data_IF_916251310895
#
_entry.id   IF_916251310895
#
_cell.length_a   1.000
_cell.length_b   1.000
_cell.length_c   1.000
_cell.angle_alpha   90.00
_cell.angle_beta   90.00
_cell.angle_gamma   90.00
#
_symmetry.space_group_name_H-M   'P 1'
#
loop_
_entity.id
_entity.type
_entity.pdbx_description
1 polymer ?
#
# COMPACT_ATOMS: atom_id res chain seq x y z
N UNK A 1 -31.55 -7.02 14.26
CA UNK A 1 -29.97 -6.30 14.29
C UNK A 1 -28.50 -7.23 14.52
N UNK A 2 -27.59 -7.26 13.29
CA UNK A 2 -26.70 -7.93 13.50
C UNK A 2 -25.62 -8.21 14.82
N UNK A 3 -25.25 -9.32 14.83
CA UNK A 3 -24.55 -9.51 16.26
C UNK A 3 -23.28 -8.02 16.17
N UNK A 4 -22.66 -7.83 17.46
CA UNK A 4 -21.46 -7.07 16.79
C UNK A 4 -19.86 -7.44 16.55
N UNK A 5 -19.71 -8.82 16.43
CA UNK A 5 -19.27 -9.29 15.69
C UNK A 5 -18.82 -8.69 14.22
N UNK A 6 -20.30 -9.14 13.58
CA UNK A 6 -20.30 -8.77 12.57
C UNK A 6 -19.25 -7.43 11.27
N UNK A 7 -19.45 -6.06 12.79
CA UNK A 7 -18.77 -4.98 12.55
C UNK A 7 -17.07 -4.97 13.10
N UNK A 8 -16.52 -5.77 13.56
CA UNK A 8 -15.15 -6.45 14.15
C UNK A 8 -14.62 -6.04 12.47
N UNK A 9 -14.72 -6.75 11.11
CA UNK A 9 -13.98 -6.13 10.24
C UNK A 9 -13.32 -4.80 9.49
N UNK A 10 -14.58 -4.19 10.24
CA UNK A 10 -14.83 -2.78 9.36
C UNK A 10 -14.14 -1.99 10.70
N UNK A 11 -13.93 -2.22 12.05
CA UNK A 11 -13.33 -1.73 12.97
C UNK A 11 -11.60 -1.94 13.23
N UNK A 12 -11.46 -3.10 12.67
CA UNK A 12 -10.17 -3.37 12.33
C UNK A 12 -9.21 -2.63 11.20
N UNK A 13 -10.31 -2.85 9.97
CA UNK A 13 -9.67 -1.98 8.62
C UNK A 13 -9.27 -0.42 8.93
N UNK A 14 -10.09 0.13 10.19
CA UNK A 14 -10.07 1.69 10.59
C UNK A 14 -8.94 1.53 11.58
N UNK A 15 -8.59 0.80 12.18
CA UNK A 15 -7.35 0.76 13.31
C UNK A 15 -6.29 0.15 12.31
N UNK A 16 -6.00 -0.81 10.73
CA UNK A 16 -4.83 -0.86 10.11
C UNK A 16 -5.16 0.84 9.17
N UNK A 17 -5.88 1.51 8.59
CA UNK A 17 -5.87 2.89 8.56
C UNK A 17 -5.20 4.14 8.74
N UNK A 18 -5.28 3.47 10.43
CA UNK A 18 -5.02 4.86 11.29
C UNK A 18 -3.42 4.80 11.91
N UNK A 19 -3.12 3.11 11.48
CA UNK A 19 -1.87 2.68 11.26
C UNK A 19 -1.00 3.64 10.77
N UNK A 20 -1.07 3.50 9.49
CA UNK A 20 -0.63 4.47 8.08
C UNK A 20 -0.56 5.76 8.42
N UNK A 21 -1.64 6.45 8.94
CA UNK A 21 -1.76 7.60 8.91
C UNK A 21 -1.11 8.39 9.82
N UNK A 22 -0.35 7.76 10.89
CA UNK A 22 -0.01 7.80 11.74
C UNK A 22 1.90 7.56 11.59
N UNK A 23 2.23 7.06 10.35
CA UNK A 23 3.49 6.45 10.01
C UNK A 23 4.07 7.69 9.02
N UNK A 24 3.17 8.56 8.20
CA UNK A 24 3.36 9.07 6.89
C UNK A 24 2.77 10.28 7.23
N UNK A 25 3.12 11.00 5.95
CA UNK A 25 3.22 12.41 6.02
C UNK A 25 1.50 12.95 5.38
N UNK A 26 0.69 12.22 5.65
CA UNK A 26 -0.29 12.12 5.66
C UNK A 26 -1.25 13.83 4.99
N UNK A 27 -0.76 14.88 5.25
CA UNK A 27 -1.06 16.08 5.01
C UNK A 27 -1.04 16.11 3.56
N UNK A 28 0.12 15.80 3.03
CA UNK A 28 0.75 15.97 1.26
C UNK A 28 -0.13 14.94 0.79
N UNK A 29 -0.73 13.82 1.00
CA UNK A 29 -0.66 12.49 0.41
C UNK A 29 -2.46 13.06 -0.15
N UNK A 30 -2.26 12.33 -2.00
CA UNK A 30 -3.65 12.86 -2.30
C UNK A 30 -4.29 11.48 -3.22
N UNK A 31 -5.42 11.20 -3.31
CA UNK A 31 -5.74 9.95 -4.12
C UNK A 31 -5.87 10.18 -5.24
N UNK A 32 -5.09 9.15 -5.99
CA UNK A 32 -3.76 9.24 -7.48
C UNK A 32 -4.48 8.00 -7.68
N UNK A 33 -5.92 7.13 -7.99
CA UNK A 33 -5.75 6.40 -9.17
C UNK A 33 -5.27 5.89 -10.42
N UNK A 34 -4.46 6.96 -10.65
CA UNK A 34 -3.83 7.09 -12.05
C UNK A 34 -2.60 6.51 -11.87
N UNK A 35 -1.92 6.41 -10.92
CA UNK A 35 -0.66 6.45 -10.34
C UNK A 35 -0.69 4.59 -9.74
N UNK A 36 -1.21 3.86 -9.60
CA UNK A 36 -1.76 2.23 -9.57
C UNK A 36 -2.72 2.25 -10.59
N UNK A 37 -2.18 0.50 -10.71
CA UNK A 37 -3.16 -0.06 -11.84
C UNK A 37 -4.04 -0.70 -10.93
N UNK A 38 -4.08 -0.68 -9.92
CA UNK A 38 -5.20 -1.34 -9.01
C UNK A 38 -6.30 -0.41 -8.74
N UNK A 39 -6.26 1.16 -8.88
CA UNK A 39 -6.99 2.37 -9.13
C UNK A 39 -6.95 2.85 -7.45
N UNK A 40 -6.36 1.81 -6.36
CA UNK A 40 -7.03 2.31 -4.70
C UNK A 40 -4.86 2.71 -4.19
N UNK A 41 -5.10 4.13 -5.14
CA UNK A 41 -3.60 4.54 -4.39
C UNK A 41 -3.80 6.34 -3.87
N UNK A 42 -2.90 5.99 -2.45
CA UNK A 42 -3.08 7.37 -2.00
C UNK A 42 -1.65 7.59 -1.85
N UNK A 43 -0.45 8.86 -2.40
CA UNK A 43 0.06 9.23 -2.97
C UNK A 43 0.65 10.87 -2.44
N UNK A 44 2.04 10.61 -2.32
CA UNK A 44 2.59 11.99 -1.86
C UNK A 44 3.80 12.08 -3.50
N UNK A 45 3.79 11.77 -4.14
CA UNK A 45 4.89 12.12 -5.39
C UNK A 45 6.31 12.28 -5.23
N UNK A 46 7.48 11.19 -5.83
CA UNK A 46 8.78 11.33 -5.28
C UNK A 46 9.23 10.73 -3.64
N UNK A 47 7.90 10.92 -2.68
CA UNK A 47 8.13 11.25 -1.54
C UNK A 47 7.42 9.31 -0.92
N UNK A 48 5.97 9.80 -0.67
CA UNK A 48 5.44 8.21 0.04
C UNK A 48 4.50 7.57 -0.99
N UNK A 49 4.26 6.52 -0.84
CA UNK A 49 3.21 5.70 -1.75
C UNK A 49 2.77 4.52 -0.94
N UNK A 50 0.84 4.64 -0.71
CA UNK A 50 0.24 3.52 0.01
C UNK A 50 -0.84 3.06 -1.31
N UNK A 51 -0.75 1.91 -1.44
CA UNK A 51 -1.09 1.62 -2.27
C UNK A 51 -1.99 0.05 -1.71
N UNK A 52 -3.15 -0.08 -2.28
CA UNK A 52 -3.86 -1.31 -2.00
C UNK A 52 -4.09 -2.70 -3.09
N UNK A 53 -3.95 -3.63 -2.74
CA UNK A 53 -4.63 -4.71 -3.86
C UNK A 53 -5.62 -5.71 -3.41
N UNK A 54 -6.88 -5.13 -3.72
CA UNK A 54 -7.42 -6.04 -3.17
C UNK A 54 -7.63 -7.88 -3.36
N UNK A 55 -7.12 -8.01 -4.54
CA UNK A 55 -7.46 -9.26 -4.80
C UNK A 55 -6.53 -10.23 -4.78
N UNK A 56 -4.88 -9.81 -4.91
CA UNK A 56 -3.89 -10.58 -4.58
C UNK A 56 -2.98 -10.59 -6.28
N UNK A 57 -3.91 -10.18 -6.92
CA UNK A 57 -3.08 -10.18 -8.50
C UNK A 57 -1.85 -9.40 -8.54
N UNK A 58 -0.95 -9.10 -9.54
CA UNK A 58 0.16 -8.47 -9.87
C UNK A 58 -0.44 -6.98 -10.22
N UNK A 59 0.46 -5.92 -9.99
CA UNK A 59 -0.07 -4.41 -10.43
C UNK A 59 1.18 -3.94 -10.36
N UNK A 60 0.87 -2.67 -11.01
CA UNK A 60 1.76 -1.57 -11.40
C UNK A 60 1.77 -0.63 -10.36
N UNK A 61 2.64 -0.13 -9.83
CA UNK A 61 2.57 1.58 -9.33
C UNK A 61 3.66 2.52 -10.60
N UNK A 62 3.24 3.49 -10.95
CA UNK A 62 3.95 4.67 -11.43
C UNK A 62 4.61 5.40 -10.43
N UNK A 63 6.15 4.71 -10.84
CA UNK A 63 7.33 5.57 -9.64
C UNK A 63 8.78 6.44 -10.94
N UNK A 64 8.73 7.75 -9.77
CA UNK A 64 9.90 8.60 -10.32
C UNK A 64 11.05 7.91 -9.82
N UNK A 65 11.98 7.81 -10.71
CA UNK A 65 13.47 7.91 -10.53
C UNK A 65 13.72 7.77 -9.12
N UNK A 66 14.49 7.11 -8.62
CA UNK A 66 15.38 6.58 -7.03
C UNK A 66 14.75 5.47 -6.11
N UNK A 67 15.52 5.61 -4.83
CA UNK A 67 15.99 4.61 -4.16
C UNK A 67 14.26 4.95 -3.05
N UNK A 68 14.23 3.98 -3.43
CA UNK A 68 12.54 3.38 -2.04
C UNK A 68 12.81 2.33 -1.41
N UNK A 69 12.34 2.06 0.13
CA UNK A 69 11.66 1.05 1.07
C UNK A 69 10.59 1.00 0.19
N UNK A 70 10.13 -0.22 0.60
CA UNK A 70 8.99 -1.27 0.63
C UNK A 70 8.67 -2.16 1.40
N UNK A 71 7.47 -1.37 2.33
CA UNK A 71 7.07 -2.48 3.10
C UNK A 71 5.55 -3.32 2.41
N UNK A 72 5.15 -4.33 3.27
CA UNK A 72 4.00 -5.18 2.78
C UNK A 72 3.71 -5.26 3.47
N UNK A 73 2.02 -5.37 3.52
CA UNK A 73 1.07 -5.64 5.17
C UNK A 73 0.19 -6.88 4.17
N UNK A 74 -0.43 -7.42 4.82
CA UNK A 74 -1.71 -8.11 4.38
C UNK A 74 -2.76 -8.23 5.42
N UNK A 75 -3.58 -7.32 4.81
CA UNK A 75 -4.89 -7.27 5.33
C UNK A 75 -5.75 -8.46 6.47
N UNK A 76 -5.14 -9.72 5.87
CA UNK A 76 -6.03 -10.95 6.28
C UNK A 76 -5.12 -11.12 7.90
N UNK A 77 -4.00 -11.58 7.84
CA UNK A 77 -3.44 -12.06 8.74
C UNK A 77 -2.72 -11.04 9.75
N UNK A 78 -2.96 -9.73 8.99
CA UNK A 78 -2.11 -8.47 10.19
C UNK A 78 -0.67 -8.54 9.95
N UNK A 79 0.23 -9.54 9.27
CA UNK A 79 1.68 -9.46 9.04
C UNK A 79 1.91 -8.17 8.16
N UNK A 80 3.29 -8.17 8.87
CA UNK A 80 3.82 -6.95 8.21
C UNK A 80 5.83 -7.68 7.17
N UNK A 81 5.54 -7.66 6.36
CA UNK A 81 7.33 -7.86 6.22
C UNK A 81 7.69 -6.56 4.94
N UNK A 82 9.31 -6.60 5.04
CA UNK A 82 10.12 -5.73 4.15
C UNK A 82 10.80 -6.17 3.07
N UNK A 83 10.78 -5.81 2.23
CA UNK A 83 11.56 -6.25 0.56
C UNK A 83 12.74 -5.32 0.75
N UNK A 84 14.28 -6.05 0.20
CA UNK A 84 14.91 -4.95 0.07
C UNK A 84 14.70 -3.71 -0.33
N UNK A 85 15.54 -2.87 -0.78
CA UNK A 85 15.31 -1.62 -1.26
C UNK A 85 15.25 -1.72 -3.13
N UNK A 86 14.26 -0.60 -3.18
CA UNK A 86 14.02 -0.87 -4.73
C UNK A 86 14.46 0.02 -5.46
N UNK A 87 15.33 -0.34 -6.24
CA UNK A 87 16.45 1.15 -7.13
C UNK A 87 15.65 1.20 -8.31
N UNK A 88 14.93 2.30 -8.40
CA UNK A 88 14.03 2.97 -10.28
C UNK A 88 15.11 3.79 -10.50
N UNK A 89 15.65 3.10 -11.55
CA UNK A 89 16.71 3.91 -12.85
C UNK A 89 15.89 4.82 -13.44
N UNK A 90 14.65 4.93 -13.98
CA UNK A 90 14.36 5.63 -14.69
C UNK A 90 12.46 5.85 -14.39
N UNK A 91 11.86 6.39 -14.51
CA UNK A 91 10.21 6.91 -13.98
C UNK A 91 9.52 6.09 -15.15
N UNK A 92 8.58 5.69 -14.09
CA UNK A 92 7.34 4.57 -14.93
C UNK A 92 6.95 3.63 -14.13
N UNK A 93 6.66 2.57 -14.75
CA UNK A 93 5.40 1.25 -14.11
C UNK A 93 6.28 0.63 -13.32
N UNK A 94 6.36 0.40 -12.19
CA UNK A 94 6.90 -0.78 -11.58
C UNK A 94 6.06 -1.78 -11.34
N UNK A 95 6.59 -3.02 -11.51
CA UNK A 95 5.13 -4.18 -11.60
C UNK A 95 5.44 -4.99 -9.63
N UNK A 96 4.82 -5.32 -9.08
CA UNK A 96 4.70 -5.57 -7.75
C UNK A 96 3.98 -6.86 -7.92
N UNK A 97 4.26 -7.59 -6.24
CA UNK A 97 3.35 -8.91 -6.13
C UNK A 97 3.99 -8.97 -5.26
N UNK A 98 2.59 -9.31 -4.23
CA UNK A 98 2.22 -9.72 -2.81
C UNK A 98 3.34 -10.88 -2.26
N UNK A 99 4.23 -10.68 -1.42
CA UNK A 99 4.69 -11.62 -0.70
C UNK A 99 3.52 -12.93 -0.08
N UNK A 100 2.66 -12.63 0.23
CA UNK A 100 1.63 -13.60 0.90
C UNK A 100 0.89 -13.85 0.42
N UNK A 101 0.05 -15.09 0.89
CA UNK A 101 -1.23 -16.25 0.24
C UNK A 101 -1.54 -14.64 -0.48
N UNK A 102 -3.05 -15.65 -1.89
CA UNK A 102 -3.59 -15.08 -2.50
C UNK A 102 -4.80 -14.01 -1.71
N UNK A 103 -5.08 -12.94 -1.58
CA UNK A 103 -5.86 -11.97 -0.86
C UNK A 103 -5.77 -10.46 -0.96
N UNK A 104 -6.02 -9.70 0.19
CA UNK A 104 -5.78 -8.16 0.28
C UNK A 104 -4.55 -8.34 0.59
N UNK A 105 -3.90 -7.30 0.18
CA UNK A 105 -2.39 -6.31 0.36
C UNK A 105 -2.48 -5.06 0.30
N UNK A 106 -1.48 -4.11 1.04
CA UNK A 106 -1.41 -2.94 0.96
C UNK A 106 0.47 -3.26 0.87
N UNK A 107 1.18 -2.61 0.01
CA UNK A 107 2.45 -2.07 -0.03
C UNK A 107 2.58 -0.29 0.15
N UNK A 108 3.36 -0.13 0.89
CA UNK A 108 3.62 1.06 1.27
C UNK A 108 5.47 1.47 0.79
N UNK A 109 5.21 2.13 0.15
CA UNK A 109 6.60 2.56 -0.47
C UNK A 109 7.40 4.29 0.30
N UNK A 110 8.28 4.19 0.77
CA UNK A 110 9.15 5.51 0.62
C UNK A 110 10.45 5.71 0.67
N UNK A 111 10.40 7.22 -0.29
CA UNK A 111 11.78 6.75 -0.54
C UNK A 111 13.17 7.39 0.91
N UNK A 112 14.21 6.75 0.32
CA UNK A 112 15.27 6.55 1.02
C UNK A 112 16.04 8.35 0.82
#
# INVERSE_FOLDING_TARGET
>A
MPPFSYYEPARWAMGDTRRYAERMGLIDMQPRRDLASTGYALVNPGSEYLVLQPDGDRFTVDLPAGTYQVEWFDVTTRETTSSDALNVEQEGAVEFSSPFPPGPAVIYISRT
#
